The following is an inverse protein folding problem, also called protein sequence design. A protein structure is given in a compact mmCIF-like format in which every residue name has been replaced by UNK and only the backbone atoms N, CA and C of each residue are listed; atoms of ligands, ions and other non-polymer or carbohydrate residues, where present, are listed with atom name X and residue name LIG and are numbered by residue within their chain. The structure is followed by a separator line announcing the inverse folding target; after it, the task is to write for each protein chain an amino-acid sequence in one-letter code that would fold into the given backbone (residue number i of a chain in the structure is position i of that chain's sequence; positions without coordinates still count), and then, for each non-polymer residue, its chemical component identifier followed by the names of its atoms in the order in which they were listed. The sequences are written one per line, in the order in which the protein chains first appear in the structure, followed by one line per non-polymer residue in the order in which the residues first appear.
data_IF_258012494679
#
_entry.id   IF_258012494679
#
_cell.length_a   1.000
_cell.length_b   1.000
_cell.length_c   1.000
_cell.angle_alpha   90.00
_cell.angle_beta   90.00
_cell.angle_gamma   90.00
#
_symmetry.space_group_name_H-M   'P 1'
#
loop_
_entity.id
_entity.type
_entity.pdbx_description
1 polymer ?
#
# COMPACT_ATOMS: atom_id res chain seq x y z
N UNK A 1 2.14 -25.14 -14.61
CA UNK A 1 1.68 -24.17 -13.66
C UNK A 1 2.64 -24.24 -12.07
N UNK A 2 2.62 -23.21 -11.62
CA UNK A 2 3.45 -23.24 -10.36
C UNK A 2 2.85 -22.12 -9.28
N UNK A 3 3.20 -22.68 -8.23
CA UNK A 3 2.94 -21.60 -6.91
C UNK A 3 4.19 -21.47 -5.98
N UNK A 4 4.05 -19.66 -6.19
CA UNK A 4 5.77 -19.42 -5.33
C UNK A 4 4.86 -18.18 -4.16
N UNK A 5 5.43 -18.45 -3.08
CA UNK A 5 5.11 -17.35 -1.99
C UNK A 5 6.28 -16.13 -2.47
N UNK A 6 5.46 -14.92 -2.68
CA UNK A 6 6.17 -13.57 -2.50
C UNK A 6 6.01 -12.96 -1.38
N UNK A 7 6.44 -11.66 -0.86
CA UNK A 7 6.57 -10.54 -0.06
C UNK A 7 5.64 -9.83 -0.86
N UNK A 8 4.85 -8.70 -0.52
CA UNK A 8 3.75 -7.83 -0.81
C UNK A 8 5.09 -6.69 -1.37
N UNK A 9 6.18 -6.58 -0.28
CA UNK A 9 7.43 -5.44 -0.86
C UNK A 9 8.12 -6.11 -2.31
N UNK A 10 7.93 -7.20 -2.72
CA UNK A 10 8.33 -7.65 -3.79
C UNK A 10 7.53 -7.29 -4.97
N UNK A 11 6.68 -7.62 -4.90
CA UNK A 11 5.12 -7.56 -5.78
C UNK A 11 4.98 -6.35 -5.74
N UNK A 12 5.50 -5.42 -4.75
CA UNK A 12 5.28 -3.84 -5.35
C UNK A 12 6.19 -3.45 -6.06
N UNK A 13 7.59 -3.53 -5.37
CA UNK A 13 8.75 -3.55 -6.48
C UNK A 13 9.09 -3.99 -8.01
N UNK A 14 8.23 -5.18 -7.91
CA UNK A 14 8.29 -5.49 -9.35
C UNK A 14 6.95 -5.08 -10.40
N UNK A 15 6.36 -3.94 -10.08
CA UNK A 15 5.55 -3.12 -10.67
C UNK A 15 6.16 -1.81 -10.94
N UNK A 16 6.84 -1.38 -9.90
CA UNK A 16 7.69 -0.22 -9.81
C UNK A 16 8.64 -0.39 -10.91
N UNK A 17 9.30 -1.40 -11.12
CA UNK A 17 10.21 -2.01 -11.84
C UNK A 17 10.08 -1.96 -13.66
N UNK A 18 8.51 -2.35 -13.89
CA UNK A 18 7.56 -2.72 -15.14
C UNK A 18 8.01 -3.86 -15.62
N UNK A 19 8.76 -4.99 -14.27
CA UNK A 19 8.23 -6.21 -14.62
C UNK A 19 6.91 -6.96 -14.91
N UNK A 20 5.99 -6.79 -13.35
CA UNK A 20 4.70 -7.10 -13.53
C UNK A 20 3.77 -5.86 -13.93
N UNK A 21 3.19 -6.17 -15.11
CA UNK A 21 1.83 -5.23 -15.80
C UNK A 21 0.66 -5.57 -14.89
N UNK A 22 0.24 -4.36 -14.18
CA UNK A 22 -1.24 -4.15 -13.85
C UNK A 22 -1.63 -3.80 -15.54
N UNK A 23 -3.31 -3.97 -15.53
CA UNK A 23 -3.78 -3.74 -16.83
C UNK A 23 -4.77 -2.79 -16.61
N UNK A 24 -4.04 -1.36 -16.27
CA UNK A 24 -4.37 -0.08 -15.49
C UNK A 24 -5.51 -0.07 -16.95
N UNK A 25 -5.23 -0.11 -17.78
CA UNK A 25 -5.95 0.36 -19.26
C UNK A 25 -7.45 -0.70 -19.58
N UNK A 26 -7.47 -1.60 -19.00
CA UNK A 26 -8.64 -2.71 -19.09
C UNK A 26 -9.70 -2.60 -18.04
N UNK A 27 -9.01 -2.55 -16.91
CA UNK A 27 -10.24 -2.61 -15.40
C UNK A 27 -10.04 -0.97 -14.39
N UNK A 28 -10.71 -0.02 -14.74
CA UNK A 28 -9.90 1.28 -13.94
C UNK A 28 -10.54 0.44 -12.50
N UNK A 29 -9.67 1.36 -11.21
CA UNK A 29 -9.61 1.03 -9.85
C UNK A 29 -11.11 1.08 -9.35
N UNK A 30 -11.71 -0.10 -8.89
CA UNK A 30 -13.38 -0.04 -8.38
C UNK A 30 -13.64 0.08 -6.98
N UNK A 31 -12.29 -0.71 -6.51
CA UNK A 31 -13.05 -0.79 -4.90
C UNK A 31 -12.93 0.51 -4.41
N UNK A 32 -14.09 0.85 -3.32
CA UNK A 32 -13.95 1.90 -2.47
C UNK A 32 -12.66 2.01 -1.22
N UNK A 33 -12.79 2.66 -0.95
CA UNK A 33 -11.36 2.90 0.43
C UNK A 33 -11.82 2.64 1.22
N UNK A 34 -12.67 2.40 2.12
CA UNK A 34 -13.65 1.44 2.80
C UNK A 34 -12.69 -0.52 3.14
N UNK A 35 -12.83 -0.85 1.60
CA UNK A 35 -12.02 -1.94 0.94
C UNK A 35 -10.21 -2.09 0.88
N UNK A 36 -9.80 -1.01 0.66
CA UNK A 36 -8.73 -0.61 1.14
C UNK A 36 -8.36 -0.48 2.12
N UNK A 37 -8.68 0.10 3.54
CA UNK A 37 -8.78 -0.30 4.72
C UNK A 37 -9.10 -1.37 5.17
N UNK A 38 -10.08 -1.89 4.63
CA UNK A 38 -9.98 -3.62 5.39
C UNK A 38 -9.33 -4.76 4.85
N UNK A 39 -8.72 -4.33 4.10
CA UNK A 39 -7.01 -5.09 3.27
C UNK A 39 -5.89 -4.85 4.84
N UNK A 40 -6.12 -3.24 4.65
CA UNK A 40 -4.84 -3.26 5.53
C UNK A 40 -4.88 -3.86 7.00
N UNK A 41 -6.16 -3.74 7.51
CA UNK A 41 -6.68 -4.26 8.73
C UNK A 41 -6.30 -5.94 8.79
N UNK A 42 -7.06 -6.20 8.03
CA UNK A 42 -6.83 -7.95 7.81
C UNK A 42 -5.10 -8.39 7.72
N UNK A 43 -4.36 -7.80 6.79
CA UNK A 43 -3.14 -7.73 6.98
C UNK A 43 -2.26 -7.78 8.20
N UNK A 44 -2.56 -6.87 9.10
CA UNK A 44 -1.98 -6.34 10.49
C UNK A 44 -2.28 -7.30 11.09
N UNK A 45 -3.84 -7.91 11.14
CA UNK A 45 -4.12 -9.28 12.22
C UNK A 45 -3.65 -10.76 11.70
N UNK A 46 -2.79 -10.64 10.15
CA UNK A 46 -2.20 -11.71 9.93
C UNK A 46 -3.28 -12.74 9.52
N UNK A 47 -4.33 -12.26 9.16
CA UNK A 47 -5.86 -12.89 7.79
C UNK A 47 -5.31 -13.01 6.97
N UNK A 48 -5.76 -14.41 5.98
CA UNK A 48 -5.16 -14.46 4.99
C UNK A 48 -6.27 -13.76 3.92
N UNK A 49 -5.67 -12.67 2.96
CA UNK A 49 -6.13 -12.01 2.05
C UNK A 49 -5.91 -12.76 0.82
N UNK A 50 -6.19 -13.70 0.64
CA UNK A 50 -6.41 -14.08 -0.74
C UNK A 50 -5.01 -14.55 -1.25
N UNK A 51 -4.91 -14.99 -2.29
CA UNK A 51 -3.97 -15.84 -3.63
C UNK A 51 -3.84 -13.90 -5.01
N UNK A 52 -2.75 -14.32 -5.48
CA UNK A 52 -2.43 -13.85 -6.62
C UNK A 52 -2.55 -14.77 -8.04
N UNK A 53 -3.13 -14.20 -9.21
CA UNK A 53 -2.63 -15.12 -10.26
C UNK A 53 -1.94 -14.27 -11.79
N UNK A 54 -0.77 -14.58 -11.70
CA UNK A 54 -0.05 -14.17 -12.80
C UNK A 54 0.47 -15.38 -14.03
N UNK A 55 0.75 -14.38 -14.83
CA UNK A 55 0.28 -14.92 -16.11
C UNK A 55 2.08 -14.41 -16.67
N UNK A 56 3.00 -15.21 -16.79
CA UNK A 56 4.17 -15.13 -17.65
C UNK A 56 4.33 -15.24 -19.06
N UNK A 57 4.27 -14.10 -19.60
CA UNK A 57 3.74 -13.46 -21.13
C UNK A 57 5.58 -13.68 -22.03
N UNK A 58 6.51 -14.49 -22.05
CA UNK A 58 7.38 -13.98 -22.70
C UNK A 58 7.59 -13.78 -24.15
N UNK A 59 6.75 -13.61 -24.85
CA UNK A 59 6.67 -13.32 -26.46
C UNK A 59 5.91 -11.61 -26.83
N UNK A 60 5.45 -11.35 -25.56
CA UNK A 60 4.63 -9.70 -25.83
C UNK A 60 6.40 -8.75 -26.25
N UNK A 61 7.25 -9.11 -26.35
CA UNK A 61 8.72 -8.40 -26.69
C UNK A 61 8.97 -7.96 -27.89
N UNK A 62 7.92 -8.27 -28.90
CA UNK A 62 8.26 -8.10 -30.20
C UNK A 62 7.05 -7.66 -31.51
N UNK A 63 6.18 -7.23 -30.68
CA UNK A 63 5.14 -6.74 -32.20
C UNK A 63 3.79 -5.78 -30.99
N UNK A 64 4.53 -4.82 -30.77
CA UNK A 64 3.49 -3.32 -30.76
C UNK A 64 4.37 -2.12 -30.40
N UNK A 65 4.54 -1.95 -31.37
CA UNK A 65 5.23 -0.48 -31.72
C UNK A 65 4.43 0.00 -32.49
N UNK A 66 3.05 0.78 -32.85
CA UNK A 66 2.70 1.22 -33.41
C UNK A 66 2.21 2.27 -32.78
N UNK A 67 2.51 3.40 -32.87
CA UNK A 67 1.94 4.74 -32.29
C UNK A 67 2.94 5.42 -31.75
N UNK A 68 3.27 6.85 -32.20
CA UNK A 68 4.38 7.74 -32.21
C UNK A 68 4.19 8.09 -30.62
N UNK A 69 4.91 7.86 -29.40
CA UNK A 69 5.62 8.54 -28.64
C UNK A 69 6.77 7.57 -27.95
N UNK A 70 7.34 8.82 -27.73
CA UNK A 70 9.11 7.86 -27.35
C UNK A 70 9.19 7.72 -25.98
N UNK A 71 8.27 7.05 -24.98
CA UNK A 71 8.21 6.60 -23.81
C UNK A 71 8.06 5.21 -24.05
N UNK A 72 9.01 4.21 -24.37
CA UNK A 72 9.17 2.75 -24.47
C UNK A 72 9.28 2.28 -22.50
N UNK A 73 7.97 2.21 -22.27
CA UNK A 73 7.52 1.15 -21.17
C UNK A 73 7.93 0.37 -21.50
N UNK A 74 9.06 -0.55 -20.84
CA UNK A 74 9.90 -2.22 -20.43
C UNK A 74 8.40 -2.92 -20.73
N UNK A 75 8.23 -3.73 -21.76
CA UNK A 75 7.26 -5.19 -21.84
C UNK A 75 6.91 -5.49 -20.71
N UNK A 76 5.77 -5.80 -19.82
CA UNK A 76 6.37 -6.63 -18.79
C UNK A 76 6.42 -7.94 -18.96
N UNK A 77 7.03 -8.65 -18.27
CA UNK A 77 7.27 -9.94 -18.14
C UNK A 77 6.36 -10.77 -17.77
N UNK A 78 5.29 -10.35 -16.85
CA UNK A 78 4.27 -11.03 -16.23
C UNK A 78 3.45 -9.96 -15.98
N UNK A 79 1.81 -10.65 -16.32
CA UNK A 79 1.01 -9.57 -15.64
C UNK A 79 -0.01 -10.40 -15.14
N UNK A 80 -1.02 -9.54 -14.07
CA UNK A 80 -1.91 -9.83 -13.47
C UNK A 80 -3.06 -10.14 -13.54
N UNK A 81 -3.61 -11.60 -13.86
CA UNK A 81 -4.54 -12.14 -13.95
C UNK A 81 -6.30 -11.88 -13.22
N UNK A 82 -5.52 -11.86 -11.73
CA UNK A 82 -6.28 -12.16 -10.52
C UNK A 82 -5.47 -11.69 -9.40
N UNK A 83 -6.87 -10.84 -8.24
CA UNK A 83 -6.45 -10.07 -7.27
C UNK A 83 -5.99 -8.55 -8.05
N UNK A 84 -5.88 -8.35 -8.99
CA UNK A 84 -5.52 -6.99 -9.71
C UNK A 84 -5.51 -5.98 -8.50
N UNK A 85 -6.89 -5.35 -8.02
CA UNK A 85 -7.56 -4.55 -7.65
C UNK A 85 -7.25 -4.49 -5.75
N UNK A 86 -6.53 -5.64 -5.43
CA UNK A 86 -5.67 -5.67 -4.04
C UNK A 86 -4.44 -5.37 -4.76
N UNK A 87 -3.58 -5.73 -5.36
CA UNK A 87 -2.56 -5.55 -5.50
C UNK A 87 -2.46 -3.79 -6.09
N UNK A 88 -3.18 -3.60 -7.01
CA UNK A 88 -3.32 -1.88 -7.37
C UNK A 88 -3.29 -0.93 -6.26
N UNK A 89 -3.97 -1.91 -4.85
CA UNK A 89 -4.74 -0.81 -3.75
C UNK A 89 -2.96 -1.12 -3.54
N UNK A 90 -2.44 -2.10 -2.72
CA UNK A 90 -0.66 -2.24 -1.91
C UNK A 90 -0.30 -1.34 -2.75
N UNK A 91 0.37 -1.60 -4.03
CA UNK A 91 1.00 -0.45 -4.62
C UNK A 91 0.73 0.85 -4.94
N UNK A 92 -0.80 1.17 -4.72
CA UNK A 92 -1.40 2.58 -4.51
C UNK A 92 -0.25 3.12 -3.43
N UNK A 93 -0.79 2.62 -2.22
CA UNK A 93 -1.01 3.20 -0.81
C UNK A 93 0.70 2.63 -0.41
N UNK A 94 1.68 2.12 -0.71
CA UNK A 94 2.83 1.69 -0.65
C UNK A 94 3.78 2.50 -1.00
N UNK A 95 3.69 3.31 -2.17
CA UNK A 95 4.42 4.10 -2.95
C UNK A 95 3.98 4.94 -3.50
N UNK A 96 2.62 5.63 -2.80
CA UNK A 96 2.09 7.26 -2.55
C UNK A 96 1.66 7.65 -4.28
N UNK A 97 1.34 6.43 -5.07
CA UNK A 97 0.90 6.82 -6.32
C UNK A 97 -0.85 6.90 -6.48
N UNK A 98 -1.50 7.29 -7.22
CA UNK A 98 -2.83 7.39 -7.73
C UNK A 98 -2.58 6.63 -8.58
N UNK A 99 -4.28 6.34 -8.40
CA UNK A 99 -4.83 5.80 -9.54
C UNK A 99 -6.06 6.16 -10.04
N UNK A 100 -6.24 5.28 -11.32
CA UNK A 100 -7.19 5.54 -12.20
C UNK A 100 -8.60 4.98 -11.48
N UNK A 101 -9.53 6.18 -11.14
CA UNK A 101 -10.88 5.28 -11.33
C UNK A 101 -11.76 5.14 -12.53
N UNK A 102 -12.94 4.47 -12.33
CA UNK A 102 -14.51 4.34 -13.06
C UNK A 102 -14.66 5.18 -14.34
N UNK A 103 -14.02 7.03 -14.32
CA UNK A 103 -13.98 7.85 -15.26
C UNK A 103 -13.10 8.20 -15.74
N UNK A 104 -11.95 7.44 -15.43
CA UNK A 104 -10.36 7.77 -15.61
C UNK A 104 -9.70 9.25 -15.45
N UNK A 105 -10.08 9.55 -14.07
CA UNK A 105 -9.54 10.73 -13.37
C UNK A 105 -8.79 10.10 -12.23
N UNK A 106 -7.73 10.41 -12.32
CA UNK A 106 -7.09 10.35 -10.81
C UNK A 106 -6.98 10.40 -9.47
N UNK A 107 -7.29 9.21 -8.46
CA UNK A 107 -7.82 9.24 -7.67
C UNK A 107 -6.21 8.99 -6.30
N UNK A 108 -6.41 9.22 -5.20
CA UNK A 108 -5.68 9.27 -4.13
C UNK A 108 -6.39 8.36 -3.16
N UNK A 109 -5.93 7.06 -3.27
CA UNK A 109 -6.33 6.19 -1.82
C UNK A 109 -5.70 6.78 -0.69
N UNK A 110 -6.26 7.61 0.16
CA UNK A 110 -5.38 7.47 1.61
C UNK A 110 -6.39 7.00 2.53
N UNK A 111 -5.37 6.02 3.31
CA UNK A 111 -5.79 5.59 4.82
C UNK A 111 -5.22 5.83 5.94
N UNK A 112 -5.58 6.05 7.05
CA UNK A 112 -5.24 6.57 7.92
C UNK A 112 -4.73 5.56 8.99
N UNK A 113 -4.50 5.53 9.75
CA UNK A 113 -3.28 4.29 11.04
C UNK A 113 -3.48 5.24 12.40
N UNK A 114 -4.06 4.64 13.28
CA UNK A 114 -3.96 5.26 14.63
C UNK A 114 -2.98 4.08 15.61
N UNK A 115 -1.57 4.59 15.71
CA UNK A 115 -0.70 4.07 16.13
C UNK A 115 -1.06 2.95 17.91
N UNK A 116 -1.95 3.99 18.48
CA UNK A 116 -1.89 3.48 19.90
C UNK A 116 -3.15 2.88 20.24
N UNK A 117 -4.36 2.88 19.09
CA UNK A 117 -5.31 1.33 18.76
C UNK A 117 -5.32 0.39 17.93
N UNK A 118 -4.28 0.72 17.16
CA UNK A 118 -3.86 -0.12 16.27
C UNK A 118 -5.00 -0.64 15.27
N UNK A 119 -6.05 0.72 14.93
CA UNK A 119 -7.12 0.66 14.01
C UNK A 119 -6.67 1.33 12.80
N UNK A 120 -7.36 0.80 11.23
CA UNK A 120 -7.17 1.49 10.08
C UNK A 120 -8.66 2.41 10.04
N UNK A 121 -8.73 3.46 9.44
CA UNK A 121 -9.78 4.08 8.90
C UNK A 121 -9.78 5.06 7.46
N UNK A 122 -10.23 5.10 7.06
CA UNK A 122 -10.54 5.83 5.71
C UNK A 122 -10.04 7.34 5.90
N UNK A 123 -9.32 7.74 5.08
CA UNK A 123 -8.64 9.59 5.55
C UNK A 123 -9.83 10.11 5.26
N UNK A 124 -10.45 10.91 6.39
CA UNK A 124 -11.40 12.21 6.08
C UNK A 124 -10.62 12.93 7.10
N UNK A 125 -11.64 14.39 6.86
CA UNK A 125 -11.20 15.29 7.93
C UNK A 125 -11.18 15.24 9.51
N UNK A 126 -11.58 14.57 10.07
CA UNK A 126 -11.36 14.32 11.60
C UNK A 126 -9.96 13.59 11.63
N UNK A 127 -9.65 12.73 10.78
CA UNK A 127 -8.04 11.81 10.95
C UNK A 127 -7.15 12.76 10.41
N UNK A 128 -7.49 13.89 9.85
CA UNK A 128 -6.54 14.58 9.35
C UNK A 128 -6.22 15.80 10.64
N UNK A 129 -7.07 15.96 11.16
CA UNK A 129 -6.70 17.16 12.23
C UNK A 129 -6.39 16.42 13.53
N UNK A 130 -6.68 15.14 14.04
CA UNK A 130 -6.30 15.00 14.91
C UNK A 130 -4.98 14.10 14.78
N UNK A 131 -3.79 14.36 15.39
CA UNK A 131 -2.98 14.43 15.32
C UNK A 131 -2.37 12.61 16.41
N UNK A 132 -3.38 12.47 16.51
CA UNK A 132 -3.36 10.96 17.07
C UNK A 132 -3.33 9.84 15.74
N UNK A 133 -3.65 10.20 14.73
CA UNK A 133 -3.67 9.56 13.54
C UNK A 133 -2.71 9.97 12.60
N UNK A 134 -2.19 8.99 12.01
CA UNK A 134 -1.39 8.90 10.85
C UNK A 134 -1.88 9.10 9.71
N UNK A 135 -2.37 10.04 9.28
CA UNK A 135 -3.34 10.66 8.33
C UNK A 135 -3.41 9.80 7.33
N UNK A 136 -2.16 9.76 6.18
CA UNK A 136 -2.04 8.81 5.20
C UNK A 136 -1.03 7.55 5.36
N UNK A 137 -1.36 6.57 5.52
CA UNK A 137 -0.31 5.70 5.99
C UNK A 137 1.02 5.42 4.64
N UNK A 138 0.86 6.19 3.62
CA UNK A 138 1.74 5.79 2.49
C UNK A 138 2.93 6.76 3.08
N UNK A 139 3.12 7.77 3.72
CA UNK A 139 4.15 8.88 3.83
C UNK A 139 4.77 7.98 5.23
N UNK A 140 4.42 6.91 5.91
CA UNK A 140 5.54 5.92 6.22
C UNK A 140 6.08 5.09 5.50
N UNK A 141 5.71 4.87 4.29
CA UNK A 141 6.26 3.80 3.64
C UNK A 141 7.33 4.07 2.40
N UNK A 142 6.82 5.64 2.40
CA UNK A 142 7.89 6.55 1.27
C UNK A 142 9.10 7.20 2.49
N UNK A 143 9.23 7.18 3.48
CA UNK A 143 9.84 8.41 4.56
C UNK A 143 10.94 7.09 5.25
N UNK A 144 12.31 7.22 5.59
CA UNK A 144 12.80 6.52 6.52
C UNK A 144 11.74 5.98 7.72
N UNK A 145 11.92 5.00 8.11
CA UNK A 145 10.97 4.50 9.27
C UNK A 145 11.43 4.58 10.76
N UNK A 146 12.86 4.94 10.79
CA UNK A 146 13.37 5.30 12.29
C UNK A 146 12.93 6.70 11.75
N UNK A 147 13.14 7.87 11.45
CA UNK A 147 12.74 9.48 11.27
C UNK A 147 11.24 9.46 11.55
N UNK A 148 10.66 8.65 10.72
CA UNK A 148 9.07 8.84 10.90
C UNK A 148 8.63 8.63 12.29
N UNK A 149 8.79 7.82 13.06
CA UNK A 149 8.50 7.11 13.95
C UNK A 149 9.29 7.57 15.40
N UNK A 150 10.21 8.43 15.29
CA UNK A 150 10.48 9.47 16.08
C UNK A 150 9.93 11.02 16.12
N UNK A 151 9.35 11.44 14.69
CA UNK A 151 8.69 11.88 14.34
C UNK A 151 7.33 12.24 14.93
N UNK A 152 6.56 11.02 14.94
CA UNK A 152 5.39 10.69 15.35
C UNK A 152 5.14 10.97 16.65
N UNK A 153 6.02 10.39 17.29
CA UNK A 153 6.23 10.33 18.76
C UNK A 153 6.47 11.07 19.63
N UNK A 154 7.31 12.19 18.60
CA UNK A 154 7.67 13.75 19.41
C UNK A 154 6.94 14.51 19.64
N UNK A 155 5.45 14.25 18.23
CA UNK A 155 4.35 15.38 17.92
C UNK A 155 3.32 15.20 18.66
N UNK A 156 3.35 13.71 19.12
CA UNK A 156 1.91 13.10 20.01
C UNK A 156 2.57 13.66 20.97
N UNK A 157 3.90 14.03 21.74
CA UNK A 157 4.04 14.25 22.91
C UNK A 157 3.81 15.51 23.36
N UNK A 158 4.29 16.78 22.32
CA UNK A 158 3.54 17.75 22.40
C UNK A 158 1.75 17.80 22.11
N UNK A 159 1.21 17.05 21.39
CA UNK A 159 -0.17 17.42 21.78
C UNK A 159 -0.61 16.32 22.99
N UNK A 160 -0.64 15.61 23.87
CA UNK A 160 -0.09 15.12 24.96
C UNK A 160 0.09 16.46 26.34
N UNK A 161 1.17 17.07 26.10
CA UNK A 161 1.76 18.00 26.98
C UNK A 161 0.43 19.43 26.80
N UNK A 162 0.47 19.95 25.19
CA UNK A 162 -0.91 20.59 25.02
C UNK A 162 -2.34 20.52 26.33
N UNK A 163 -2.67 19.60 26.41
CA UNK A 163 -3.46 19.02 26.89
C UNK A 163 -3.71 18.48 28.38
N UNK A 164 -2.33 18.62 29.20
CA UNK A 164 -2.25 18.79 30.44
C UNK A 164 -1.74 16.94 30.55
N UNK A 165 -1.73 15.92 29.95
CA UNK A 165 -1.41 14.69 29.83
C UNK A 165 0.32 14.79 29.84
N UNK A 166 0.42 13.72 30.12
CA UNK A 166 1.91 12.98 29.76
C UNK A 166 2.14 11.61 29.16
N UNK A 167 2.32 11.50 27.88
CA UNK A 167 2.78 10.36 26.91
C UNK A 167 3.91 9.09 27.94
N UNK A 168 3.16 7.87 28.20
CA UNK A 168 3.92 7.19 29.17
C UNK A 168 4.92 6.41 28.25
N UNK A 169 6.04 5.84 28.71
CA UNK A 169 6.98 4.78 28.32
C UNK A 169 6.39 3.75 27.37
N UNK A 170 5.04 2.98 27.86
CA UNK A 170 4.04 1.96 27.96
C UNK A 170 3.27 2.66 26.54
N UNK A 171 2.68 3.69 26.61
CA UNK A 171 2.36 4.51 24.89
C UNK A 171 3.33 4.19 23.83
N UNK A 172 4.81 4.97 24.30
CA UNK A 172 5.58 4.98 23.38
C UNK A 172 5.93 3.78 22.98
N UNK A 173 6.02 2.75 23.19
CA UNK A 173 6.54 1.24 23.28
C UNK A 173 5.18 0.97 22.56
N UNK A 174 4.14 1.15 22.60
CA UNK A 174 3.05 0.50 22.04
C UNK A 174 2.97 0.95 20.54
N UNK A 175 2.89 2.41 20.26
CA UNK A 175 3.56 3.07 18.63
C UNK A 175 4.31 2.49 18.46
N UNK A 176 5.40 2.49 19.04
CA UNK A 176 6.71 2.21 18.13
C UNK A 176 6.42 0.75 17.42
N UNK A 177 6.29 0.02 18.48
CA UNK A 177 5.34 -1.75 17.91
C UNK A 177 4.57 -1.71 16.82
N UNK A 178 3.70 -0.60 16.89
CA UNK A 178 2.51 -0.58 16.01
C UNK A 178 2.92 0.03 14.45
N UNK A 179 4.00 1.07 14.43
CA UNK A 179 4.13 1.12 13.53
C UNK A 179 5.26 0.71 12.81
N UNK A 180 6.29 0.25 13.46
CA UNK A 180 6.51 -1.28 12.81
C UNK A 180 5.67 -2.02 12.51
N UNK A 181 4.96 -2.68 12.98
CA UNK A 181 3.95 -3.39 12.53
C UNK A 181 3.33 -3.02 11.29
N UNK A 182 2.83 -1.87 11.17
CA UNK A 182 2.75 -1.14 9.78
C UNK A 182 3.55 -1.29 8.72
N UNK A 183 4.91 -1.05 8.99
CA UNK A 183 5.73 -0.54 8.10
C UNK A 183 6.08 -2.40 7.74
N UNK A 184 5.90 -3.40 8.85
CA UNK A 184 6.67 -4.46 8.33
C UNK A 184 5.57 -5.35 7.02
N UNK A 185 4.45 -4.89 7.22
CA UNK A 185 3.19 -5.25 5.95
C UNK A 185 3.75 -5.10 4.87
N UNK A 186 4.68 -4.68 4.18
CA UNK A 186 5.83 -5.26 3.39
C UNK A 186 6.81 -6.36 2.98
N UNK A 187 6.74 -7.32 3.99
CA UNK A 187 7.03 -8.64 4.34
C UNK A 187 6.03 -9.40 4.48
N UNK A 188 4.88 -9.04 4.43
CA UNK A 188 3.60 -9.82 3.73
C UNK A 188 3.46 -10.80 3.13
N UNK A 189 3.29 -12.42 3.07
CA UNK A 189 3.68 -13.45 2.03
C UNK A 189 2.37 -13.48 1.66
N UNK A 190 1.96 -12.80 0.45
CA UNK A 190 1.38 -13.75 -1.21
C UNK A 190 0.74 -15.24 -1.48
N UNK A 191 0.30 -15.94 -1.83
CA UNK A 191 0.57 -17.13 -2.49
C UNK A 191 -0.04 -16.64 -4.03
N UNK A 192 1.26 -16.91 -4.94
CA UNK A 192 1.04 -16.23 -6.52
C UNK A 192 1.32 -17.73 -7.30
N UNK A 193 -0.03 -17.68 -7.66
CA UNK A 193 -0.05 -18.89 -9.29
C UNK A 193 0.71 -18.35 -10.13
N UNK A 194 1.22 -19.32 -10.93
CA UNK A 194 1.83 -18.67 -12.21
C UNK A 194 1.41 -19.18 -13.51
N UNK A 195 1.29 -19.45 -14.30
CA UNK A 195 0.40 -19.70 -15.40
C UNK A 195 1.09 -19.65 -16.50
#
# INVERSE_FOLDING_TARGET
FSTTPLQVGQLVNKIELGELGLPELQRPFIWPDSKVRDLFDSMIKGYPIGYLMLWDCPELDKKKTIGVDEHSYPTPKEVIIDGQQRLTSLYAVMKGKKVKNQKYEDKEIVISFNPLKCIFEVGFQMTKRDKEWIYNISDAYISNSWSFTNNYINNLKQLRESKGLELTNEEIQIVSNNITALYNLQNFTLTVFNI
#
